data_IF_627503530412
#
_entry.id   IF_627503530412
#
_cell.length_a   1.000
_cell.length_b   1.000
_cell.length_c   1.000
_cell.angle_alpha   90.00
_cell.angle_beta   90.00
_cell.angle_gamma   90.00
#
_symmetry.space_group_name_H-M   'P 1'
#
loop_
_entity.id
_entity.type
_entity.pdbx_description
1 polymer ?
#
# COMPACT_ATOMS: atom_id res chain seq x y z
N UNK A 1 1.55 -8.79 -24.83
CA UNK A 1 0.65 -8.42 -24.07
C UNK A 1 -0.01 -6.80 -24.45
N UNK A 2 -1.06 -6.69 -24.31
CA UNK A 2 -2.02 -5.35 -24.29
C UNK A 2 -1.62 -4.92 -22.96
N UNK A 3 -1.68 -3.67 -23.21
CA UNK A 3 -1.46 -2.96 -21.47
C UNK A 3 -3.27 -1.77 -22.09
N UNK A 4 -4.03 -1.60 -20.46
CA UNK A 4 -4.71 -1.41 -20.94
C UNK A 4 -5.11 -0.33 -19.73
N UNK A 5 -4.45 0.94 -19.97
CA UNK A 5 -4.96 1.98 -19.23
C UNK A 5 -6.17 2.22 -18.26
N UNK A 6 -5.67 2.54 -16.75
CA UNK A 6 -6.99 2.71 -16.22
C UNK A 6 -7.17 3.97 -15.35
N UNK A 7 -8.03 4.93 -14.70
CA UNK A 7 -8.14 5.79 -13.96
C UNK A 7 -7.50 5.40 -12.43
N UNK A 8 -7.80 5.97 -11.50
CA UNK A 8 -7.78 5.62 -10.36
C UNK A 8 -9.35 5.21 -9.79
N UNK A 9 -9.23 4.22 -8.85
CA UNK A 9 -10.93 3.57 -8.08
C UNK A 9 -11.07 2.20 -8.38
N UNK A 10 -11.88 2.11 -8.32
CA UNK A 10 -12.41 0.57 -8.49
C UNK A 10 -12.98 0.29 -10.05
N UNK A 11 -11.98 -1.04 -10.63
CA UNK A 11 -12.90 -1.31 -12.02
C UNK A 11 -13.33 -2.95 -11.85
N UNK A 12 -13.84 -3.22 -13.03
CA UNK A 12 -14.56 -4.49 -13.20
C UNK A 12 -14.10 -4.75 -14.64
N UNK A 13 -12.74 -5.97 -14.35
CA UNK A 13 -12.58 -6.50 -15.88
C UNK A 13 -13.66 -7.52 -16.24
N UNK A 14 -13.97 -7.34 -17.26
CA UNK A 14 -14.60 -8.86 -17.93
C UNK A 14 -13.73 -9.33 -19.43
N UNK A 15 -13.24 -10.49 -19.06
CA UNK A 15 -12.41 -11.58 -20.04
C UNK A 15 -13.75 -12.19 -20.51
N UNK A 16 -13.78 -12.21 -21.97
CA UNK A 16 -14.88 -13.14 -22.72
C UNK A 16 -13.78 -14.04 -23.86
N UNK A 17 -14.62 -15.33 -23.68
CA UNK A 17 -13.70 -16.38 -24.81
C UNK A 17 -15.04 -16.76 -25.34
N UNK A 18 -15.02 -17.14 -26.66
CA UNK A 18 -15.93 -17.51 -27.79
C UNK A 18 -15.39 -18.93 -28.24
N UNK A 19 -16.35 -19.62 -28.70
CA UNK A 19 -15.64 -21.03 -29.32
C UNK A 19 -16.37 -21.21 -31.00
N UNK A 20 -15.98 -21.83 -31.78
CA UNK A 20 -16.23 -21.74 -33.21
C UNK A 20 -17.88 -22.12 -33.21
N UNK A 21 -18.69 -22.29 -32.65
CA UNK A 21 -20.04 -21.98 -32.13
C UNK A 21 -20.92 -20.84 -31.92
N UNK A 22 -19.78 -19.84 -31.63
CA UNK A 22 -20.42 -18.67 -31.23
C UNK A 22 -20.82 -18.51 -30.11
N UNK A 23 -21.05 -19.88 -29.28
CA UNK A 23 -20.99 -20.02 -27.64
C UNK A 23 -19.80 -19.02 -27.01
N UNK A 24 -20.28 -18.43 -25.64
CA UNK A 24 -19.22 -17.79 -24.80
C UNK A 24 -19.42 -18.13 -23.42
N UNK A 25 -17.61 -18.29 -22.75
CA UNK A 25 -18.12 -18.45 -21.35
C UNK A 25 -17.37 -16.12 -20.83
N UNK A 26 -17.64 -16.37 -19.59
CA UNK A 26 -17.30 -14.89 -18.77
C UNK A 26 -16.38 -15.06 -17.87
N UNK A 27 -15.39 -14.34 -17.46
CA UNK A 27 -14.81 -14.16 -16.06
C UNK A 27 -14.52 -12.74 -15.60
N UNK A 28 -15.17 -12.41 -14.59
CA UNK A 28 -15.47 -10.65 -13.51
C UNK A 28 -14.21 -11.24 -12.69
N UNK A 29 -13.37 -9.86 -12.59
CA UNK A 29 -12.06 -9.84 -11.81
C UNK A 29 -12.48 -8.17 -11.36
N UNK A 30 -12.41 -7.73 -10.33
CA UNK A 30 -13.15 -6.66 -9.72
C UNK A 30 -10.96 -6.31 -8.62
N UNK A 31 -10.82 -5.43 -9.41
CA UNK A 31 -9.57 -4.49 -9.33
C UNK A 31 -9.22 -2.79 -8.77
N UNK A 32 -8.85 -2.32 -7.83
CA UNK A 32 -8.75 -0.81 -7.09
C UNK A 32 -7.23 -0.79 -8.15
N UNK A 33 -7.51 0.41 -8.48
CA UNK A 33 -6.49 0.73 -8.92
C UNK A 33 -6.11 2.43 -7.97
N UNK A 34 -5.23 2.72 -7.40
CA UNK A 34 -4.14 3.08 -6.26
C UNK A 34 -3.63 4.56 -6.97
N UNK A 35 -3.93 5.47 -6.87
CA UNK A 35 -2.66 6.65 -7.07
C UNK A 35 -1.45 6.33 -6.74
N UNK A 36 -1.65 6.05 -5.53
CA UNK A 36 0.10 5.66 -4.96
C UNK A 36 -0.40 4.27 -4.11
N UNK A 37 0.64 3.53 -4.48
CA UNK A 37 0.39 2.48 -3.92
C UNK A 37 2.01 2.23 -2.81
N UNK A 38 1.44 2.22 -1.63
CA UNK A 38 2.36 1.66 -0.27
C UNK A 38 2.82 0.50 -0.18
N UNK A 39 3.99 -0.31 0.07
CA UNK A 39 3.76 -1.43 0.69
C UNK A 39 4.81 -1.77 1.78
N UNK A 40 4.34 -2.04 2.89
CA UNK A 40 4.90 -1.90 3.90
C UNK A 40 6.07 -3.73 4.04
N UNK A 41 7.33 -3.37 3.87
CA UNK A 41 8.19 -4.83 3.68
C UNK A 41 8.89 -5.26 4.97
N UNK A 42 8.93 -4.45 5.92
CA UNK A 42 9.27 -4.78 7.21
C UNK A 42 8.44 -3.59 8.12
N UNK A 43 8.20 -4.72 9.13
CA UNK A 43 7.69 -5.95 9.26
C UNK A 43 6.62 -6.55 8.69
N UNK A 44 6.99 -7.72 8.87
CA UNK A 44 5.23 -8.75 8.54
C UNK A 44 4.30 -8.40 9.38
N UNK A 45 2.95 -8.58 8.61
CA UNK A 45 1.93 -8.37 9.18
C UNK A 45 1.65 -9.65 10.55
N UNK A 46 1.00 -9.39 11.73
CA UNK A 46 1.03 -10.15 12.64
C UNK A 46 2.48 -10.43 13.12
N UNK A 47 3.55 -9.79 12.83
CA UNK A 47 5.04 -9.69 13.41
C UNK A 47 4.87 -9.88 15.20
N UNK A 48 5.79 -10.16 16.18
CA UNK A 48 6.34 -9.90 17.06
C UNK A 48 7.54 -9.63 17.00
N UNK A 49 7.74 -8.04 17.34
CA UNK A 49 8.94 -7.28 17.36
C UNK A 49 9.43 -6.76 18.62
N UNK A 50 10.62 -6.33 18.33
CA UNK A 50 11.37 -5.40 19.58
C UNK A 50 11.01 -3.88 19.26
N UNK A 51 11.49 -3.53 20.13
CA UNK A 51 11.41 -1.65 19.87
C UNK A 51 12.60 -1.56 20.43
N UNK A 52 12.89 -0.12 19.40
CA UNK A 52 12.47 0.24 18.35
C UNK A 52 12.64 -0.79 17.01
N UNK A 53 11.02 -0.37 16.98
CA UNK A 53 10.48 -1.17 15.63
C UNK A 53 11.41 -0.99 14.70
N UNK A 54 11.76 -0.99 13.28
CA UNK A 54 12.49 -1.12 12.23
C UNK A 54 10.90 -0.96 11.17
N UNK A 55 10.67 -0.12 10.63
CA UNK A 55 9.68 0.15 9.21
C UNK A 55 10.21 0.45 8.63
N UNK A 56 10.12 -0.71 7.06
CA UNK A 56 10.30 0.13 5.89
C UNK A 56 9.47 -0.44 5.06
N UNK A 57 8.98 0.48 3.88
CA UNK A 57 8.25 0.62 3.34
C UNK A 57 8.29 1.07 1.99
N UNK A 58 7.63 0.73 0.55
CA UNK A 58 8.09 1.52 -0.74
C UNK A 58 6.71 2.09 -1.00
N UNK A 59 6.79 3.34 -2.15
CA UNK A 59 5.94 3.20 -2.68
C UNK A 59 5.98 3.75 -3.82
N UNK A 60 4.80 3.37 -4.99
CA UNK A 60 4.82 3.83 -6.36
C UNK A 60 3.77 4.71 -6.81
N UNK A 61 4.16 5.84 -7.84
CA UNK A 61 2.88 6.51 -8.24
C UNK A 61 3.55 6.63 -9.66
N UNK A 62 2.53 7.37 -10.40
CA UNK A 62 2.88 7.58 -11.73
C UNK A 62 3.53 9.18 -11.91
N UNK A 63 3.49 9.63 -10.45
CA UNK A 63 3.57 11.08 -10.00
C UNK A 63 5.12 11.30 -9.26
N UNK A 64 6.10 12.23 -9.44
CA UNK A 64 6.45 12.36 -8.01
C UNK A 64 6.33 12.34 -6.54
N UNK A 65 6.71 11.26 -5.64
CA UNK A 65 6.25 11.36 -4.33
C UNK A 65 7.18 12.46 -3.41
N UNK A 66 6.34 12.92 -2.62
CA UNK A 66 6.73 14.20 -2.02
C UNK A 66 5.96 13.93 -0.04
N UNK A 67 6.13 12.74 -0.14
CA UNK A 67 6.08 13.05 1.59
C UNK A 67 5.68 11.22 2.09
N UNK A 68 5.67 11.14 3.27
CA UNK A 68 5.89 9.98 3.96
C UNK A 68 5.73 10.26 5.41
N UNK A 69 4.46 9.58 6.26
CA UNK A 69 4.00 9.35 7.74
C UNK A 69 3.72 7.50 7.89
N UNK A 70 4.29 7.96 9.22
CA UNK A 70 3.93 6.57 9.61
C UNK A 70 3.17 7.14 11.03
N UNK A 71 2.17 6.30 11.14
CA UNK A 71 1.04 6.33 12.21
C UNK A 71 1.25 4.92 13.34
N UNK A 72 1.29 5.52 14.44
CA UNK A 72 1.20 4.10 15.26
C UNK A 72 -0.14 4.62 16.07
N UNK A 73 -1.37 3.51 15.88
CA UNK A 73 -2.32 3.86 16.75
C UNK A 73 -2.92 4.70 16.30
N UNK A 74 -2.89 5.21 14.72
CA UNK A 74 -3.07 6.73 14.58
C UNK A 74 -2.71 7.79 14.80
N UNK A 75 -1.84 8.15 15.86
CA UNK A 75 -1.09 8.93 16.15
C UNK A 75 0.32 9.13 15.19
N UNK A 76 0.65 10.38 14.37
CA UNK A 76 1.71 10.31 13.78
C UNK A 76 3.31 9.97 14.25
N UNK A 77 3.88 9.22 14.06
CA UNK A 77 5.30 8.50 14.80
C UNK A 77 6.72 9.02 14.14
N UNK A 78 6.68 9.46 12.46
CA UNK A 78 7.36 9.66 11.76
C UNK A 78 6.81 10.49 10.66
N UNK A 79 8.08 11.21 10.01
CA UNK A 79 7.74 12.04 8.98
C UNK A 79 8.84 11.88 7.72
N UNK A 80 8.84 12.21 6.55
CA UNK A 80 9.95 12.67 5.84
C UNK A 80 9.01 13.57 4.32
N UNK A 81 9.75 14.08 3.91
CA UNK A 81 9.41 14.72 2.55
C UNK A 81 9.67 14.48 1.32
N UNK A 82 10.36 13.38 1.06
CA UNK A 82 10.56 12.86 -0.25
C UNK A 82 11.28 11.28 -0.34
N UNK A 83 11.14 10.63 -1.32
CA UNK A 83 12.23 9.43 -1.93
C UNK A 83 11.12 8.33 -1.88
N UNK A 84 11.55 7.52 -2.76
CA UNK A 84 10.86 6.46 -3.09
C UNK A 84 10.21 5.27 -1.79
N UNK A 85 10.94 5.41 -0.66
CA UNK A 85 10.75 4.30 0.36
C UNK A 85 11.46 5.39 1.64
N UNK A 86 10.75 4.84 2.63
CA UNK A 86 11.05 4.99 4.41
C UNK A 86 12.04 3.49 4.75
N UNK A 87 12.50 4.37 5.37
CA UNK A 87 13.40 3.39 6.54
C UNK A 87 13.62 3.89 7.87
N UNK A 88 12.91 3.67 8.49
CA UNK A 88 12.67 4.60 10.23
C UNK A 88 12.85 3.25 10.96
N UNK A 89 13.23 3.79 12.54
CA UNK A 89 13.09 3.04 13.67
C UNK A 89 12.00 4.20 14.31
N UNK A 90 11.26 3.28 14.94
CA UNK A 90 10.03 3.90 15.68
C UNK A 90 9.42 3.04 17.08
N UNK A 91 9.69 3.91 17.90
CA UNK A 91 9.22 3.32 19.16
C UNK A 91 8.14 3.12 19.69
N UNK A 92 7.65 1.76 20.28
CA UNK A 92 6.63 1.60 20.37
C UNK A 92 6.55 1.01 22.01
N UNK A 93 5.76 1.38 22.95
CA UNK A 93 5.34 0.78 23.99
C UNK A 93 4.87 -1.19 24.25
N UNK A 94 5.43 -1.73 25.13
CA UNK A 94 4.48 -3.17 25.08
C UNK A 94 3.18 -3.22 24.59
N UNK A 95 3.09 -3.98 23.81
CA UNK A 95 1.26 -4.61 23.49
C UNK A 95 0.64 -4.32 21.88
N UNK A 96 0.01 -4.36 21.51
CA UNK A 96 -0.27 -5.08 20.05
C UNK A 96 -0.48 -3.37 19.60
N UNK A 97 -0.08 -3.12 18.48
CA UNK A 97 -0.05 -1.68 17.41
C UNK A 97 -0.30 -2.02 15.95
N UNK A 98 -1.28 -0.99 15.94
CA UNK A 98 -1.48 -0.96 14.04
C UNK A 98 -0.49 -0.16 13.89
N UNK A 99 0.04 -0.08 13.02
CA UNK A 99 1.10 0.75 11.85
C UNK A 99 0.52 0.81 10.55
N UNK A 100 0.03 2.06 10.31
CA UNK A 100 -0.09 2.72 9.04
C UNK A 100 0.98 3.50 8.13
N UNK A 101 1.17 3.30 7.17
CA UNK A 101 2.24 4.13 6.59
C UNK A 101 1.73 4.48 5.46
N UNK A 102 1.63 5.60 5.45
CA UNK A 102 0.78 6.58 4.16
C UNK A 102 2.21 7.33 3.48
N UNK A 103 1.96 7.55 1.96
CA UNK A 103 2.83 8.26 0.88
C UNK A 103 1.84 8.99 -0.05
N UNK A 104 2.25 10.30 -0.08
CA UNK A 104 1.69 11.47 -0.79
C UNK A 104 2.96 11.67 -2.32
N UNK A 105 1.83 11.77 -3.58
CA UNK A 105 2.52 12.52 -4.71
C UNK A 105 2.31 13.74 -4.89
N UNK A 106 3.01 14.45 -5.55
CA UNK A 106 3.13 15.82 -6.16
C UNK A 106 1.90 16.42 -6.61
N UNK A 107 0.64 15.69 -6.62
CA UNK A 107 -0.69 16.25 -7.07
C UNK A 107 -1.59 15.75 -5.72
N UNK A 108 -1.14 15.46 -4.69
CA UNK A 108 -1.43 15.97 -3.54
C UNK A 108 -2.02 14.07 -3.61
N UNK A 109 -2.35 13.04 -4.03
CA UNK A 109 -2.77 12.01 -3.80
C UNK A 109 -1.89 11.33 -2.77
N UNK A 110 -2.55 10.58 -2.36
CA UNK A 110 -2.04 9.73 -1.25
C UNK A 110 -2.31 8.15 -1.31
N UNK A 111 -1.76 7.05 -1.07
CA UNK A 111 -1.95 5.77 -0.39
C UNK A 111 -1.20 5.44 0.65
N UNK A 112 -2.02 3.89 1.84
CA UNK A 112 -1.39 3.54 2.07
C UNK A 112 -1.57 1.74 2.45
N UNK A 113 -0.48 1.82 3.28
CA UNK A 113 -0.69 0.10 3.43
C UNK A 113 -0.69 0.06 5.41
N UNK A 114 -1.42 -0.86 5.71
CA UNK A 114 -1.35 -1.04 7.32
C UNK A 114 -1.22 -2.55 7.88
N UNK A 115 -0.09 -2.70 9.12
CA UNK A 115 -0.19 -3.65 9.24
C UNK A 115 -0.15 -3.87 11.26
N UNK A 116 -0.59 -5.32 11.55
CA UNK A 116 -0.29 -5.32 12.79
C UNK A 116 0.36 -5.65 13.60
N UNK A 117 1.58 -5.09 14.56
CA UNK A 117 2.53 -5.59 15.39
C UNK A 117 2.14 -5.56 16.48
N UNK A 118 3.07 -6.49 17.45
CA UNK A 118 2.79 -6.72 18.42
C UNK A 118 4.72 -6.49 18.99
N UNK A 119 4.83 -6.02 20.09
CA UNK A 119 5.94 -5.41 20.87
C UNK A 119 5.74 -6.50 22.11
N UNK A 120 6.79 -7.32 22.92
CA UNK A 120 6.41 -8.53 23.81
C UNK A 120 6.85 -8.25 25.39
#
# INVERSE_FOLDING_TARGET
TANIRAATGQHTLLVRAWDSSGAYGDQTISLQVNAVAVNISNPANGASVTSPVNIMANALSPNTLTGWQIYVDSVPSFSQTNGTSVDANVEMNRGTHTVMVRAWDSTGAYGDDTINVTVP
#
